data_IF_694461497178
#
_entry.id   IF_694461497178
#
_cell.length_a   1.000
_cell.length_b   1.000
_cell.length_c   1.000
_cell.angle_alpha   90.00
_cell.angle_beta   90.00
_cell.angle_gamma   90.00
#
_symmetry.space_group_name_H-M   'P 1'
#
loop_
_entity.id
_entity.type
_entity.pdbx_description
1 polymer ?
#
# COMPACT_ATOMS: atom_id res chain seq x y z
N UNK A 1 2.04 53.14 19.82
CA UNK A 1 2.03 52.34 20.87
C UNK A 1 2.40 50.87 19.78
N UNK A 2 3.43 50.68 19.76
CA UNK A 2 3.61 49.86 18.56
C UNK A 2 2.70 48.42 19.20
N UNK A 3 2.15 47.60 18.61
CA UNK A 3 1.58 46.18 19.30
C UNK A 3 2.78 45.37 19.42
N UNK A 4 2.76 44.94 20.55
CA UNK A 4 3.59 43.97 20.96
C UNK A 4 3.34 42.52 19.77
N UNK A 5 3.70 41.95 19.27
CA UNK A 5 4.19 40.67 18.60
C UNK A 5 3.69 39.90 19.42
N UNK A 6 2.69 39.07 19.01
CA UNK A 6 2.00 38.08 19.43
C UNK A 6 2.97 36.54 19.67
N UNK A 7 2.78 35.63 20.63
CA UNK A 7 3.60 34.58 20.87
C UNK A 7 3.74 34.07 19.30
N UNK A 8 2.41 34.20 18.31
CA UNK A 8 2.32 33.39 17.15
C UNK A 8 3.24 33.82 15.81
N UNK A 9 3.22 35.88 15.72
CA UNK A 9 4.01 36.03 15.43
C UNK A 9 5.58 36.17 15.24
N UNK A 10 5.91 35.78 16.56
CA UNK A 10 7.52 35.41 16.91
C UNK A 10 7.46 34.24 16.55
N UNK A 11 7.20 33.35 17.49
CA UNK A 11 7.35 31.58 16.74
C UNK A 11 7.34 31.46 15.02
N UNK A 12 6.15 32.55 14.17
CA UNK A 12 6.19 32.18 12.81
C UNK A 12 7.60 32.71 12.21
N UNK A 13 8.16 34.22 12.62
CA UNK A 13 9.06 34.39 12.72
C UNK A 13 10.52 33.95 12.62
N UNK A 14 10.51 33.08 13.96
CA UNK A 14 11.50 32.05 14.28
C UNK A 14 11.81 30.78 13.22
N UNK A 15 10.32 30.25 12.46
CA UNK A 15 10.47 29.26 11.72
C UNK A 15 11.16 30.09 10.64
N UNK A 16 10.62 31.41 9.93
CA UNK A 16 11.07 31.61 8.69
C UNK A 16 13.13 32.20 8.40
N UNK A 17 13.74 31.76 10.08
CA UNK A 17 15.06 32.05 9.50
C UNK A 17 15.43 31.02 9.15
N UNK A 18 16.45 31.29 8.54
CA UNK A 18 17.78 30.51 7.73
C UNK A 18 18.12 29.35 8.86
N UNK A 19 17.89 28.36 8.33
CA UNK A 19 18.07 26.87 9.45
C UNK A 19 19.84 26.46 9.26
N UNK A 20 20.18 27.15 8.47
CA UNK A 20 22.04 27.09 8.80
C UNK A 20 22.48 27.85 9.73
N UNK A 21 21.81 28.25 10.27
CA UNK A 21 21.97 29.33 11.62
C UNK A 21 21.54 29.18 12.54
N UNK A 22 21.62 27.97 13.82
CA UNK A 22 20.91 27.36 14.97
C UNK A 22 20.99 28.23 16.11
N UNK A 23 21.83 29.24 15.95
CA UNK A 23 22.48 30.33 17.00
C UNK A 23 21.86 31.01 16.98
N UNK A 24 21.24 31.66 15.92
CA UNK A 24 20.41 33.06 16.14
C UNK A 24 19.13 32.65 16.31
N UNK A 25 18.49 30.79 15.68
CA UNK A 25 17.19 30.44 16.23
C UNK A 25 17.41 30.30 17.82
N UNK A 26 18.27 29.55 18.65
CA UNK A 26 18.52 29.34 19.68
C UNK A 26 18.24 30.70 20.63
N UNK A 27 19.06 31.89 20.08
CA UNK A 27 18.87 33.15 20.69
C UNK A 27 17.54 33.69 20.77
N UNK A 28 16.41 33.57 19.43
CA UNK A 28 15.39 33.92 19.67
C UNK A 28 14.29 33.35 20.19
N UNK A 29 14.76 31.60 20.46
CA UNK A 29 13.65 30.54 21.26
C UNK A 29 14.21 31.24 22.39
N UNK A 30 14.99 31.61 22.99
CA UNK A 30 15.25 32.00 24.63
C UNK A 30 14.34 33.27 25.05
N UNK A 31 14.51 33.99 23.95
CA UNK A 31 13.80 35.34 24.28
C UNK A 31 12.23 35.27 24.08
N UNK A 32 11.52 34.02 23.56
CA UNK A 32 10.53 34.05 23.25
C UNK A 32 10.17 33.43 24.85
N UNK A 33 10.70 32.34 24.70
CA UNK A 33 10.09 31.77 25.93
C UNK A 33 10.53 32.43 27.41
N UNK A 34 11.17 33.33 27.84
CA UNK A 34 11.77 34.61 28.41
C UNK A 34 10.12 35.40 28.52
N UNK A 35 9.60 35.54 27.46
CA UNK A 35 8.40 36.49 27.57
C UNK A 35 7.18 36.15 27.49
N UNK A 36 7.20 34.33 27.13
CA UNK A 36 6.08 33.48 27.20
C UNK A 36 5.71 32.37 28.17
N UNK A 37 6.78 32.46 28.92
CA UNK A 37 6.94 31.09 29.33
C UNK A 37 7.54 29.66 28.62
N UNK A 38 7.60 28.41 28.93
CA UNK A 38 7.77 27.71 28.47
C UNK A 38 6.58 26.84 27.72
N UNK A 39 5.44 26.54 28.54
CA UNK A 39 4.67 25.69 28.88
C UNK A 39 3.44 26.68 27.62
N UNK A 40 3.50 28.00 27.41
CA UNK A 40 3.15 28.39 25.75
C UNK A 40 3.65 28.36 24.88
N UNK A 41 4.60 28.24 25.03
CA UNK A 41 5.62 28.61 23.50
C UNK A 41 5.46 26.70 23.24
N UNK A 42 5.61 25.63 24.38
CA UNK A 42 5.74 24.29 23.81
C UNK A 42 4.46 23.26 23.15
N UNK A 43 3.20 24.16 24.16
CA UNK A 43 1.82 24.07 23.63
C UNK A 43 1.26 24.87 22.14
N UNK A 44 1.98 25.93 22.05
CA UNK A 44 1.73 26.56 20.04
C UNK A 44 1.97 24.91 19.38
N UNK A 45 1.48 25.61 17.94
CA UNK A 45 0.90 24.15 17.30
C UNK A 45 1.05 25.44 16.07
N UNK A 46 1.36 24.50 14.51
CA UNK A 46 1.39 25.67 13.63
C UNK A 46 0.30 25.75 13.10
N UNK A 47 -0.48 26.85 12.48
CA UNK A 47 -2.27 26.54 12.45
C UNK A 47 -2.40 26.28 10.99
N UNK A 48 -1.45 26.23 9.94
CA UNK A 48 -1.68 25.86 8.73
C UNK A 48 -0.93 24.26 8.57
N UNK A 49 -0.34 23.90 9.32
CA UNK A 49 -0.04 22.43 9.52
C UNK A 49 -1.35 21.61 9.48
N UNK A 50 -1.77 20.65 8.31
CA UNK A 50 -2.47 19.49 8.46
C UNK A 50 -2.50 18.64 9.79
N UNK A 51 -1.41 18.43 10.07
CA UNK A 51 -0.83 17.42 11.61
C UNK A 51 -1.54 18.64 12.79
N UNK A 52 -1.59 19.65 12.86
CA UNK A 52 -0.97 20.96 13.98
C UNK A 52 0.56 20.37 14.98
N UNK A 53 1.14 20.85 14.02
CA UNK A 53 2.55 20.17 14.45
C UNK A 53 2.79 21.17 15.60
N UNK A 54 3.27 20.57 16.87
CA UNK A 54 4.28 21.46 18.07
C UNK A 54 5.61 21.59 17.58
N UNK A 55 6.22 22.91 18.38
CA UNK A 55 7.20 23.64 18.03
C UNK A 55 8.24 22.92 17.82
N UNK A 56 8.20 21.81 18.50
CA UNK A 56 9.57 20.66 18.62
C UNK A 56 9.42 19.53 17.59
N UNK A 57 8.15 19.43 16.97
CA UNK A 57 7.93 18.52 15.59
C UNK A 57 7.94 19.69 14.47
N UNK A 58 8.29 20.75 14.65
CA UNK A 58 8.75 21.83 13.30
C UNK A 58 10.11 21.91 13.40
N UNK A 59 10.87 21.77 14.55
CA UNK A 59 12.32 21.73 14.83
C UNK A 59 12.90 20.30 14.17
N UNK A 60 12.04 18.96 14.52
CA UNK A 60 12.51 18.04 13.85
C UNK A 60 12.12 17.64 11.98
N UNK A 61 11.00 18.69 11.82
CA UNK A 61 10.91 18.36 9.97
C UNK A 61 11.70 19.07 10.00
N UNK A 62 12.72 20.42 10.57
CA UNK A 62 13.96 21.24 10.00
C UNK A 62 15.09 20.50 9.68
N UNK A 63 14.97 19.59 10.85
CA UNK A 63 16.23 18.97 11.04
C UNK A 63 17.55 20.21 12.18
N UNK A 64 16.59 20.85 12.76
CA UNK A 64 17.49 21.73 13.69
C UNK A 64 18.14 20.79 15.01
N UNK A 65 19.13 20.56 14.84
CA UNK A 65 19.80 19.12 15.93
C UNK A 65 20.23 20.12 17.23
N UNK A 66 20.67 21.12 17.06
CA UNK A 66 21.46 21.84 18.40
C UNK A 66 19.77 22.83 18.85
N UNK A 67 19.09 23.27 18.11
CA UNK A 67 17.76 23.94 18.72
C UNK A 67 17.06 22.49 19.48
N UNK A 68 16.57 21.62 18.98
CA UNK A 68 16.13 20.49 19.43
C UNK A 68 16.80 20.44 20.93
N UNK A 69 18.32 20.15 20.82
CA UNK A 69 18.82 19.67 21.82
C UNK A 69 18.83 21.26 23.26
N UNK A 70 18.63 21.89 22.62
CA UNK A 70 18.72 23.33 23.15
C UNK A 70 17.23 23.22 24.06
N UNK A 71 16.27 23.38 23.43
CA UNK A 71 14.62 22.64 23.96
C UNK A 71 14.57 21.86 25.04
N UNK A 72 15.00 20.73 24.15
CA UNK A 72 14.68 19.50 25.44
C UNK A 72 15.62 19.86 26.78
N UNK A 73 16.99 20.49 27.13
CA UNK A 73 17.73 19.90 27.66
C UNK A 73 17.65 21.67 28.62
N UNK A 74 17.85 22.64 28.23
CA UNK A 74 18.06 23.79 28.56
C UNK A 74 16.51 24.66 28.42
N UNK A 75 15.76 24.53 27.88
CA UNK A 75 14.27 24.89 28.10
C UNK A 75 13.79 23.88 28.77
N UNK A 76 13.39 22.42 28.48
CA UNK A 76 12.45 21.33 29.10
C UNK A 76 11.50 21.24 28.62
N UNK A 77 11.49 21.25 27.11
CA UNK A 77 10.39 21.05 26.25
C UNK A 77 10.29 19.50 26.44
N UNK A 78 8.85 19.12 26.33
CA UNK A 78 8.47 17.39 26.47
C UNK A 78 8.66 17.37 25.00
N UNK A 79 10.11 16.28 24.49
CA UNK A 79 10.53 15.70 23.45
C UNK A 79 9.63 14.25 23.61
N UNK A 80 8.52 13.83 24.12
CA UNK A 80 7.59 12.91 23.94
C UNK A 80 5.96 13.85 23.86
N UNK A 81 6.16 14.87 23.40
CA UNK A 81 4.74 15.68 23.33
C UNK A 81 3.88 14.90 21.85
N UNK A 82 2.89 14.08 21.99
CA UNK A 82 1.92 13.81 21.23
C UNK A 82 1.32 14.86 19.89
N UNK A 83 1.59 14.98 19.01
CA UNK A 83 0.13 15.74 18.10
C UNK A 83 -1.16 15.38 18.38
N UNK A 84 -1.52 16.21 18.10
CA UNK A 84 -3.29 16.14 18.27
C UNK A 84 -4.01 14.97 17.15
N UNK A 85 -3.65 15.91 15.93
CA UNK A 85 -3.90 14.46 14.68
C UNK A 85 -3.51 12.94 14.03
N UNK A 86 -2.61 12.53 14.74
CA UNK A 86 -2.05 11.26 14.60
C UNK A 86 -1.31 10.76 16.03
N UNK A 87 -1.22 11.37 17.45
CA UNK A 87 -0.41 10.83 18.32
C UNK A 87 0.72 10.51 17.86
N UNK A 88 1.62 11.03 16.92
CA UNK A 88 2.96 11.06 16.64
C UNK A 88 3.97 11.69 17.36
N UNK A 89 4.72 11.43 17.63
CA UNK A 89 6.03 12.45 18.51
C UNK A 89 6.96 12.70 17.73
N UNK A 90 7.86 13.21 18.51
CA UNK A 90 9.14 14.11 17.40
C UNK A 90 9.97 12.58 17.12
N UNK A 91 10.25 11.75 17.97
CA UNK A 91 10.77 10.61 17.27
C UNK A 91 10.22 9.94 16.18
N UNK A 92 8.79 9.34 16.16
CA UNK A 92 7.84 8.73 15.15
C UNK A 92 8.24 9.56 13.73
N UNK A 93 8.61 11.08 14.13
CA UNK A 93 8.37 11.97 12.94
C UNK A 93 9.94 11.92 12.18
N UNK A 94 10.90 11.82 13.09
CA UNK A 94 12.21 11.82 12.29
C UNK A 94 12.38 10.27 11.70
N UNK A 95 12.04 8.95 12.35
CA UNK A 95 11.95 7.75 11.60
C UNK A 95 10.97 8.45 10.44
N UNK A 96 10.13 8.91 10.09
CA UNK A 96 9.30 8.85 8.90
C UNK A 96 10.00 9.93 8.01
N UNK A 97 10.43 11.01 8.27
CA UNK A 97 11.36 11.87 7.61
C UNK A 97 12.67 11.50 6.93
N UNK A 98 12.53 9.84 7.04
CA UNK A 98 14.07 9.68 7.05
C UNK A 98 15.34 10.23 7.53
N UNK A 99 15.35 10.93 8.99
CA UNK A 99 16.52 11.64 9.58
C UNK A 99 17.41 10.94 10.46
N UNK A 100 18.48 9.97 9.99
CA UNK A 100 19.17 9.30 11.33
C UNK A 100 19.63 9.74 12.54
N UNK A 101 20.13 11.36 12.09
CA UNK A 101 20.81 12.06 13.22
C UNK A 101 19.81 12.47 13.86
N UNK A 102 19.11 12.77 13.77
CA UNK A 102 18.06 13.70 14.51
C UNK A 102 17.36 12.35 15.26
N UNK A 103 17.09 11.11 14.35
CA UNK A 103 16.54 10.35 15.36
C UNK A 103 17.81 9.57 16.69
N UNK A 104 18.83 9.65 16.50
CA UNK A 104 19.97 9.29 16.94
C UNK A 104 20.27 10.43 18.60
N UNK A 105 19.49 11.41 18.05
CA UNK A 105 19.76 12.80 19.04
C UNK A 105 18.49 12.56 19.90
N UNK A 106 17.28 12.54 19.16
CA UNK A 106 16.12 12.23 19.93
C UNK A 106 16.58 11.05 20.90
N UNK A 107 16.74 10.31 20.72
CA UNK A 107 16.92 8.94 21.62
C UNK A 107 18.00 9.28 23.10
N UNK A 108 19.16 9.29 22.34
CA UNK A 108 20.13 9.93 23.52
C UNK A 108 19.50 11.17 24.35
N UNK A 109 18.61 12.22 24.26
CA UNK A 109 17.56 12.86 25.13
C UNK A 109 17.20 12.19 25.55
N UNK A 110 16.65 10.79 25.50
CA UNK A 110 15.67 10.38 26.21
C UNK A 110 14.03 10.27 25.74
N UNK A 111 14.37 10.75 24.81
CA UNK A 111 12.74 9.73 23.64
C UNK A 111 12.08 8.73 23.83
N UNK A 112 10.94 8.56 24.44
CA UNK A 112 10.76 6.78 24.74
C UNK A 112 9.66 6.64 23.64
N UNK A 113 10.78 5.17 23.16
CA UNK A 113 10.56 4.61 22.02
C UNK A 113 9.10 3.63 21.73
N UNK A 114 8.54 3.64 23.33
CA UNK A 114 7.29 2.66 23.50
C UNK A 114 6.22 3.64 23.38
N UNK A 115 6.13 4.41 22.80
CA UNK A 115 4.89 5.56 22.56
C UNK A 115 4.31 5.16 21.61
N UNK A 116 3.02 4.63 21.56
CA UNK A 116 1.65 4.29 20.63
C UNK A 116 1.19 5.34 19.62
N UNK A 117 1.53 5.35 19.01
CA UNK A 117 0.90 6.50 17.93
C UNK A 117 -0.77 5.99 17.74
N UNK A 118 -1.56 7.16 17.06
CA UNK A 118 -3.25 6.70 16.96
C UNK A 118 -3.44 5.68 15.11
N UNK A 119 -2.18 5.39 14.99
CA UNK A 119 -2.36 4.15 14.27
C UNK A 119 -1.84 2.81 14.92
N UNK A 120 -1.74 2.81 16.29
CA UNK A 120 -1.28 1.65 16.83
C UNK A 120 0.32 1.14 15.93
N UNK A 121 1.19 2.40 15.79
CA UNK A 121 2.64 2.10 15.48
C UNK A 121 3.58 2.63 16.54
N UNK A 122 4.33 1.94 17.26
CA UNK A 122 5.85 2.34 17.90
C UNK A 122 6.56 2.46 16.53
N UNK A 123 7.58 3.56 17.49
CA UNK A 123 8.96 3.01 17.23
C UNK A 123 9.74 2.02 16.67
N UNK A 124 9.98 1.47 17.52
CA UNK A 124 11.02 0.05 17.14
C UNK A 124 9.71 -0.62 16.32
N UNK A 125 9.92 -0.56 14.78
CA UNK A 125 8.69 -1.31 13.85
C UNK A 125 8.38 -0.17 12.76
N UNK A 126 8.59 0.77 12.51
CA UNK A 126 8.27 1.82 11.52
C UNK A 126 9.58 1.50 10.33
N UNK A 127 10.55 1.32 10.20
CA UNK A 127 11.28 0.69 9.38
C UNK A 127 10.78 -0.47 8.54
N UNK A 128 10.31 -1.58 9.87
CA UNK A 128 9.46 -2.74 8.92
C UNK A 128 8.00 -2.43 8.38
N UNK A 129 7.33 -1.31 8.94
CA UNK A 129 6.21 -1.18 8.65
C UNK A 129 5.97 -0.29 7.30
N UNK A 130 7.50 0.72 7.38
CA UNK A 130 7.43 1.32 5.66
C UNK A 130 7.74 0.14 4.86
N UNK A 131 8.56 -0.63 4.93
CA UNK A 131 9.12 -1.76 3.85
C UNK A 131 7.65 -2.30 3.54
N UNK A 132 7.17 -2.83 4.58
CA UNK A 132 5.93 -3.51 4.73
C UNK A 132 4.85 -2.48 3.43
N UNK A 133 4.46 -1.34 3.45
CA UNK A 133 3.82 -0.43 3.13
C UNK A 133 4.54 -0.43 1.39
N UNK A 134 5.22 -0.92 1.16
CA UNK A 134 5.73 -0.82 -0.47
C UNK A 134 5.54 -1.84 -0.75
N UNK A 135 4.77 -3.07 -0.47
CA UNK A 135 4.35 -4.03 -0.68
C UNK A 135 3.22 -3.75 -2.44
N UNK A 136 2.66 -5.04 -2.72
CA UNK A 136 1.78 -4.87 -3.68
C UNK A 136 0.98 -5.58 -3.41
N UNK A 137 -0.39 -5.69 -3.47
CA UNK A 137 -1.60 -6.74 -3.21
C UNK A 137 -1.85 -7.00 -4.96
N UNK A 138 -1.46 -8.03 -5.56
CA UNK A 138 -1.99 -8.38 -6.73
C UNK A 138 -3.44 -9.65 -6.85
N UNK A 139 -4.38 -9.52 -7.45
CA UNK A 139 -5.38 -9.87 -7.17
C UNK A 139 -6.09 -9.94 -8.29
N UNK A 140 -6.69 -11.24 -8.62
CA UNK A 140 -7.75 -11.59 -9.91
C UNK A 140 -9.17 -11.80 -9.40
N UNK A 141 -9.86 -11.88 -10.10
CA UNK A 141 -10.94 -12.55 -9.29
C UNK A 141 -12.34 -13.30 -10.73
N UNK A 142 -12.67 -14.23 -10.04
CA UNK A 142 -13.80 -14.75 -11.43
C UNK A 142 -14.75 -15.31 -10.82
N UNK A 143 -15.90 -14.51 -11.66
CA UNK A 143 -16.99 -14.20 -11.48
C UNK A 143 -18.37 -14.97 -11.58
N UNK A 144 -19.41 -14.70 -11.39
CA UNK A 144 -20.85 -15.45 -12.41
C UNK A 144 -21.49 -14.41 -13.57
N UNK A 145 -21.13 -12.97 -13.18
CA UNK A 145 -21.88 -12.14 -13.88
C UNK A 145 -21.01 -10.89 -13.75
N UNK A 146 -20.93 -10.32 -14.64
CA UNK A 146 -20.80 -8.59 -14.61
C UNK A 146 -21.70 -7.66 -14.31
N UNK A 147 -23.51 -7.61 -14.19
CA UNK A 147 -24.15 -7.20 -13.56
C UNK A 147 -24.66 -7.40 -12.04
N UNK A 148 -24.42 -8.35 -11.73
CA UNK A 148 -24.65 -9.06 -10.36
C UNK A 148 -23.33 -9.73 -10.27
N UNK A 149 -22.15 -9.70 -10.03
CA UNK A 149 -20.92 -10.62 -9.29
C UNK A 149 -21.27 -11.03 -8.16
N UNK A 150 -21.09 -12.17 -8.00
CA UNK A 150 -20.96 -13.10 -6.98
C UNK A 150 -19.23 -13.80 -7.49
N UNK A 151 -18.53 -14.21 -6.48
CA UNK A 151 -16.97 -14.31 -6.74
C UNK A 151 -17.00 -16.18 -6.93
N UNK A 152 -16.56 -16.96 -7.79
CA UNK A 152 -16.20 -18.00 -7.73
C UNK A 152 -15.09 -18.23 -7.52
N UNK A 153 -14.02 -17.54 -7.86
CA UNK A 153 -12.70 -18.03 -7.78
C UNK A 153 -11.86 -16.94 -7.14
N UNK A 154 -11.22 -16.58 -5.99
CA UNK A 154 -10.41 -15.49 -6.02
C UNK A 154 -8.80 -15.61 -5.73
N UNK A 155 -7.93 -15.17 -6.47
CA UNK A 155 -6.40 -15.83 -6.16
C UNK A 155 -5.61 -14.02 -5.98
N UNK A 156 -4.71 -14.14 -4.72
CA UNK A 156 -3.98 -13.41 -4.48
C UNK A 156 -2.57 -13.79 -4.04
N UNK A 157 -1.82 -12.77 -4.84
CA UNK A 157 -0.06 -12.72 -4.49
C UNK A 157 -0.09 -11.56 -4.06
N UNK A 158 1.06 -11.29 -2.37
CA UNK A 158 1.20 -10.05 -1.83
C UNK A 158 3.03 -10.60 -2.66
N UNK A 159 3.31 -9.24 -3.12
CA UNK A 159 4.85 -9.05 -3.59
C UNK A 159 5.51 -7.40 -2.78
N UNK A 160 7.16 -7.79 -2.58
CA UNK A 160 7.61 -6.22 -2.35
C UNK A 160 7.83 -5.64 -3.89
N UNK A 161 8.27 -4.56 -3.86
CA UNK A 161 8.52 -3.81 -4.42
C UNK A 161 9.46 -3.78 -5.41
N UNK A 162 9.61 -5.11 -5.51
CA UNK A 162 10.56 -5.64 -6.20
C UNK A 162 10.29 -6.34 -7.11
N UNK A 163 8.50 -6.65 -6.48
CA UNK A 163 7.98 -7.74 -7.60
C UNK A 163 8.40 -9.23 -7.38
N UNK A 164 9.20 -9.29 -6.18
CA UNK A 164 9.26 -10.82 -5.99
C UNK A 164 8.31 -11.26 -4.49
N UNK A 165 7.47 -12.47 -4.80
CA UNK A 165 6.36 -12.95 -3.93
C UNK A 165 7.13 -12.93 -2.21
N UNK A 166 6.11 -12.43 -1.67
CA UNK A 166 6.09 -12.99 -0.05
C UNK A 166 5.05 -13.96 -0.04
N UNK A 167 3.99 -14.13 0.02
CA UNK A 167 2.86 -14.98 -0.30
C UNK A 167 1.94 -14.98 -0.95
N UNK A 168 1.28 -16.50 -0.97
CA UNK A 168 0.17 -16.21 -2.10
C UNK A 168 -1.07 -16.88 -1.50
N UNK A 169 -2.20 -16.83 -2.30
CA UNK A 169 -3.77 -17.27 -1.98
C UNK A 169 -4.74 -17.71 -3.06
N UNK A 170 -5.47 -18.48 -2.66
CA UNK A 170 -5.97 -19.14 -3.70
C UNK A 170 -7.46 -19.96 -3.02
N UNK A 171 -9.27 -19.24 -3.26
CA UNK A 171 -10.06 -19.89 -2.96
C UNK A 171 -10.88 -19.95 -4.34
N UNK A 172 -11.34 -21.31 -4.27
CA UNK A 172 -12.37 -21.48 -4.93
C UNK A 172 -14.16 -21.30 -3.95
N UNK A 173 -14.94 -20.67 -4.09
CA UNK A 173 -16.40 -20.95 -3.74
C UNK A 173 -17.03 -21.73 -4.32
N UNK A 174 -17.60 -22.93 -3.16
CA UNK A 174 -18.84 -23.89 -3.58
C UNK A 174 -20.22 -23.27 -3.83
N UNK A 175 -20.27 -23.62 -4.89
CA UNK A 175 -21.47 -23.41 -5.87
C UNK A 175 -22.53 -24.63 -6.02
N UNK A 176 -23.42 -25.09 -6.14
CA UNK A 176 -24.28 -26.60 -6.54
C UNK A 176 -24.19 -26.23 -8.29
N UNK A 177 -24.26 -27.49 -8.62
CA UNK A 177 -24.70 -27.72 -10.13
C UNK A 177 -25.65 -27.25 -10.76
N UNK A 178 -26.90 -27.14 -10.26
CA UNK A 178 -27.75 -26.43 -10.64
C UNK A 178 -28.15 -24.64 -10.59
N UNK A 179 -26.81 -24.23 -9.84
CA UNK A 179 -26.31 -22.54 -10.10
C UNK A 179 -25.47 -22.50 -10.76
N UNK A 180 -24.65 -23.43 -11.28
CA UNK A 180 -23.70 -23.52 -12.41
C UNK A 180 -24.10 -23.17 -13.65
N UNK A 181 -25.38 -24.43 -13.98
CA UNK A 181 -26.27 -24.16 -15.05
C UNK A 181 -26.69 -23.15 -15.67
N UNK A 182 -27.01 -22.36 -14.55
CA UNK A 182 -27.49 -21.26 -15.15
C UNK A 182 -26.39 -19.66 -15.46
N UNK A 183 -24.94 -20.34 -15.76
CA UNK A 183 -24.45 -19.13 -15.95
C UNK A 183 -24.24 -19.03 -17.63
N UNK A 184 -24.08 -17.48 -17.83
CA UNK A 184 -24.05 -17.94 -19.46
C UNK A 184 -22.98 -18.76 -20.18
N UNK A 185 -23.39 -18.97 -21.74
CA UNK A 185 -22.71 -19.52 -22.46
C UNK A 185 -21.27 -19.47 -22.54
N UNK A 186 -20.54 -18.23 -21.95
CA UNK A 186 -19.22 -17.68 -22.16
C UNK A 186 -18.87 -18.69 -21.24
N UNK A 187 -19.43 -18.63 -19.65
CA UNK A 187 -19.04 -19.51 -18.14
C UNK A 187 -18.86 -21.06 -18.67
N UNK A 188 -20.49 -21.57 -19.09
CA UNK A 188 -20.30 -22.87 -19.92
C UNK A 188 -19.09 -23.61 -20.76
N UNK A 189 -18.73 -22.29 -21.51
CA UNK A 189 -17.55 -22.52 -22.16
C UNK A 189 -15.90 -22.59 -21.83
N UNK A 190 -16.24 -21.26 -21.10
CA UNK A 190 -14.46 -21.31 -20.26
C UNK A 190 -14.35 -22.07 -19.19
N UNK A 191 -15.56 -22.67 -18.39
CA UNK A 191 -15.08 -23.00 -16.95
C UNK A 191 -15.67 -24.78 -16.94
N UNK A 192 -15.94 -25.60 -17.83
CA UNK A 192 -16.45 -26.74 -17.67
C UNK A 192 -14.90 -27.50 -17.95
N UNK A 193 -15.19 -29.09 -17.51
CA UNK A 193 -14.15 -29.72 -16.86
C UNK A 193 -13.11 -29.80 -18.27
N UNK A 194 -11.73 -30.08 -17.55
CA UNK A 194 -10.87 -29.96 -18.41
C UNK A 194 -10.80 -31.57 -19.19
N UNK A 195 -11.58 -32.48 -19.16
CA UNK A 195 -11.76 -33.99 -19.70
C UNK A 195 -12.63 -33.37 -21.50
N UNK A 196 -13.45 -32.75 -21.24
CA UNK A 196 -14.43 -32.29 -22.40
C UNK A 196 -13.59 -31.15 -23.35
N UNK A 197 -12.44 -31.51 -23.18
CA UNK A 197 -11.44 -30.30 -24.19
C UNK A 197 -10.93 -31.20 -25.58
N UNK A 198 -10.86 -31.32 -26.31
CA UNK A 198 -10.66 -32.00 -27.54
C UNK A 198 -8.94 -31.54 -28.04
N UNK A 199 -8.24 -30.32 -27.43
CA UNK A 199 -6.97 -29.77 -28.50
C UNK A 199 -6.55 -29.27 -26.95
N UNK A 200 -5.15 -29.23 -26.91
CA UNK A 200 -3.73 -29.41 -26.45
C UNK A 200 -3.85 -27.74 -26.24
N UNK A 201 -4.11 -26.68 -26.78
CA UNK A 201 -3.43 -25.17 -27.16
C UNK A 201 -4.36 -24.48 -25.69
N UNK A 202 -3.41 -23.79 -24.62
CA UNK A 202 -3.14 -23.32 -23.91
C UNK A 202 -4.28 -22.12 -23.61
N UNK A 203 -3.69 -21.34 -25.16
CA UNK A 203 -3.88 -19.85 -24.90
C UNK A 203 -5.63 -19.59 -25.71
N UNK A 204 -6.46 -20.42 -25.67
CA UNK A 204 -7.68 -20.04 -26.45
C UNK A 204 -8.96 -21.11 -26.41
N UNK A 205 -8.95 -22.09 -25.32
CA UNK A 205 -9.77 -23.18 -24.95
C UNK A 205 -10.08 -23.24 -23.88
N UNK A 206 -11.34 -22.94 -24.11
CA UNK A 206 -12.31 -23.25 -22.56
C UNK A 206 -12.43 -24.68 -21.97
N UNK A 207 -12.54 -24.64 -20.61
CA UNK A 207 -12.47 -26.26 -20.28
C UNK A 207 -11.51 -25.83 -19.21
N UNK A 208 -10.95 -24.54 -18.59
CA UNK A 208 -10.09 -24.74 -17.53
C UNK A 208 -10.55 -25.42 -16.49
N UNK A 209 -11.70 -26.46 -15.90
CA UNK A 209 -12.09 -27.01 -15.00
C UNK A 209 -12.55 -25.96 -13.80
N UNK A 210 -12.48 -25.18 -13.89
CA UNK A 210 -13.28 -24.27 -12.39
C UNK A 210 -14.57 -25.00 -12.10
N UNK A 211 -15.45 -25.11 -13.06
CA UNK A 211 -16.64 -26.11 -12.63
C UNK A 211 -16.12 -27.31 -11.65
N UNK A 212 -15.59 -28.12 -11.93
CA UNK A 212 -15.09 -29.30 -11.13
C UNK A 212 -14.82 -28.83 -10.12
N UNK A 213 -13.71 -27.33 -9.96
CA UNK A 213 -13.09 -27.34 -8.58
C UNK A 213 -14.12 -26.75 -7.70
N UNK A 214 -15.24 -26.28 -8.19
CA UNK A 214 -16.44 -25.27 -7.38
C UNK A 214 -17.11 -26.18 -7.02
N UNK A 215 -17.17 -27.53 -7.75
CA UNK A 215 -18.44 -28.58 -7.31
C UNK A 215 -17.53 -29.56 -5.77
N UNK A 216 -15.94 -29.33 -6.18
CA UNK A 216 -15.33 -30.22 -5.06
C UNK A 216 -15.09 -29.14 -3.90
N UNK A 217 -15.10 -28.08 -3.85
CA UNK A 217 -14.80 -26.86 -2.85
C UNK A 217 -15.94 -27.34 -1.77
N UNK A 218 -15.23 -26.69 -0.28
CA UNK A 218 -16.05 -26.52 0.71
C UNK A 218 -16.36 -25.20 1.44
N UNK A 219 -15.26 -24.84 0.19
CA UNK A 219 -14.75 -23.22 1.12
C UNK A 219 -16.43 -22.10 0.82
N UNK A 220 -16.77 -21.40 1.94
CA UNK A 220 -17.81 -20.38 1.90
C UNK A 220 -17.19 -19.18 1.21
N UNK A 221 -18.38 -18.16 0.91
CA UNK A 221 -17.66 -16.60 0.72
C UNK A 221 -17.13 -16.04 2.12
N UNK A 222 -17.48 -16.52 3.02
CA UNK A 222 -17.30 -15.68 4.55
C UNK A 222 -16.07 -16.31 4.96
N UNK A 223 -15.71 -17.68 4.73
CA UNK A 223 -14.58 -18.72 5.02
C UNK A 223 -13.14 -17.66 4.19
N UNK A 224 -13.29 -17.70 2.97
CA UNK A 224 -12.44 -16.82 2.28
C UNK A 224 -11.94 -15.77 2.40
N UNK A 225 -13.06 -14.52 2.88
CA UNK A 225 -12.64 -13.02 3.58
C UNK A 225 -12.16 -12.95 4.32
N UNK A 226 -12.87 -14.20 5.62
CA UNK A 226 -11.45 -13.93 6.42
C UNK A 226 -10.52 -14.55 6.31
N UNK A 227 -9.83 -15.45 5.72
CA UNK A 227 -8.78 -16.24 5.28
C UNK A 227 -7.57 -14.98 4.24
N UNK A 228 -8.38 -14.35 3.61
CA UNK A 228 -7.92 -13.29 2.80
C UNK A 228 -7.62 -12.13 3.28
N UNK A 229 -8.66 -11.96 4.30
CA UNK A 229 -7.94 -10.64 5.60
C UNK A 229 -7.16 -10.56 5.90
N UNK A 230 -6.33 -11.92 6.85
CA UNK A 230 -5.59 -12.53 7.61
C UNK A 230 -4.68 -12.24 6.80
N UNK A 231 -4.62 -12.96 5.29
CA UNK A 231 -3.32 -13.10 4.67
C UNK A 231 -2.73 -11.99 4.74
N UNK A 232 -3.46 -10.59 4.00
CA UNK A 232 -3.47 -9.30 4.02
C UNK A 232 -3.01 -8.72 5.15
N UNK A 233 -3.21 -9.33 6.41
CA UNK A 233 -2.51 -8.27 7.95
C UNK A 233 -1.15 -8.86 7.97
N UNK A 234 -0.87 -9.99 7.71
CA UNK A 234 0.78 -10.91 7.71
C UNK A 234 1.63 -9.60 7.10
N UNK A 235 1.36 -9.04 5.87
CA UNK A 235 2.14 -8.75 4.60
C UNK A 235 1.79 -7.08 4.62
N UNK A 236 0.29 -6.57 4.36
CA UNK A 236 0.54 -5.19 4.14
C UNK A 236 0.04 -4.57 5.73
N UNK A 237 0.11 -3.35 5.68
CA UNK A 237 -0.52 -2.27 6.62
C UNK A 237 -1.83 -1.98 6.57
N UNK A 238 -2.54 -1.71 7.39
CA UNK A 238 -4.14 -0.98 6.98
C UNK A 238 -3.81 -0.12 6.08
N UNK A 239 -4.68 0.27 5.36
CA UNK A 239 -4.62 1.39 4.19
C UNK A 239 -3.18 1.27 3.09
N UNK A 240 -2.11 0.59 3.46
CA UNK A 240 -1.23 0.90 3.48
C UNK A 240 -0.81 0.60 2.00
N UNK A 241 -0.90 -0.25 1.35
CA UNK A 241 -0.89 -1.22 0.17
C UNK A 241 -1.85 -1.06 -1.31
N UNK A 242 -1.18 -0.74 -2.29
CA UNK A 242 -2.05 -0.66 -2.92
C UNK A 242 -2.83 -1.83 -3.79
N UNK A 243 -3.94 -2.17 -4.28
CA UNK A 243 -4.54 -3.16 -5.28
C UNK A 243 -3.71 -3.37 -6.92
N UNK A 244 -3.44 -4.35 -7.34
CA UNK A 244 -2.90 -4.34 -8.69
C UNK A 244 -3.12 -5.82 -9.45
N UNK A 245 -3.60 -5.66 -10.40
CA UNK A 245 -3.97 -6.56 -11.31
C UNK A 245 -4.50 -5.74 -13.09
N UNK A 246 -4.58 -6.80 -13.48
CA UNK A 246 -5.59 -6.32 -14.99
C UNK A 246 -6.76 -5.62 -14.89
N UNK A 247 -7.24 -4.71 -15.29
CA UNK A 247 -8.26 -4.15 -14.91
C UNK A 247 -9.02 -4.16 -13.12
N UNK A 248 -8.02 -4.10 -12.73
CA UNK A 248 -8.23 -4.23 -11.38
C UNK A 248 -8.97 -3.28 -10.77
N UNK A 249 -10.03 -2.33 -11.38
CA UNK A 249 -10.70 -1.46 -10.65
C UNK A 249 -12.56 -2.09 -11.02
N UNK A 250 -12.55 -2.96 -11.40
CA UNK A 250 -13.57 -4.21 -11.85
C UNK A 250 -13.52 -4.77 -10.53
N UNK A 251 -12.51 -6.15 -10.60
CA UNK A 251 -12.25 -6.12 -8.99
C UNK A 251 -12.52 -5.76 -7.73
N UNK A 252 -11.96 -4.46 -7.58
CA UNK A 252 -12.00 -3.24 -6.43
C UNK A 252 -13.59 -3.41 -6.60
N UNK A 253 -14.10 -3.25 -7.30
CA UNK A 253 -15.78 -3.07 -7.57
C UNK A 253 -16.29 -4.10 -6.24
N UNK A 254 -16.44 -5.14 -6.99
CA UNK A 254 -16.87 -6.80 -6.57
C UNK A 254 -15.59 -7.13 -5.25
N UNK A 255 -14.88 -6.86 -4.43
CA UNK A 255 -14.76 -6.49 -3.30
C UNK A 255 -15.36 -5.52 -2.49
N UNK A 256 -15.97 -4.55 -2.82
CA UNK A 256 -15.97 -3.49 -2.60
C UNK A 256 -18.03 -4.27 -1.91
N UNK A 257 -18.64 -4.94 -3.16
CA UNK A 257 -19.83 -5.35 -2.63
C UNK A 257 -19.85 -6.72 -1.84
N UNK A 258 -18.75 -7.86 -2.03
CA UNK A 258 -18.75 -9.28 -1.71
C UNK A 258 -17.77 -9.34 -0.90
N UNK A 259 -16.77 -8.29 -0.35
CA UNK A 259 -15.88 -8.74 0.55
C UNK A 259 -15.69 -7.17 1.43
N UNK A 260 -16.26 -7.03 2.18
CA UNK A 260 -16.56 -5.53 2.58
C UNK A 260 -15.53 -5.01 3.69
N UNK A 261 -14.89 -6.33 3.96
CA UNK A 261 -14.10 -6.34 5.52
C UNK A 261 -12.62 -6.17 4.74
N UNK A 262 -12.22 -6.94 3.65
CA UNK A 262 -11.21 -6.84 2.76
C UNK A 262 -11.43 -5.29 2.06
N UNK A 263 -12.22 -5.12 1.20
CA UNK A 263 -12.46 -3.50 1.02
C UNK A 263 -11.70 -2.06 1.68
N UNK A 264 -12.23 -2.27 3.24
CA UNK A 264 -12.36 -1.22 4.43
C UNK A 264 -10.90 -1.74 4.82
N UNK A 265 -10.06 -2.24 4.34
CA UNK A 265 -8.38 -2.88 4.73
C UNK A 265 -7.80 -2.38 3.31
N UNK A 266 -8.52 -2.03 2.34
CA UNK A 266 -7.44 -2.03 1.21
C UNK A 266 -7.15 -0.28 1.37
N UNK A 267 -5.99 -0.01 0.77
CA UNK A 267 -5.57 1.54 0.19
C UNK A 267 -6.62 1.95 -1.05
N UNK A 268 -6.92 3.14 -1.13
CA UNK A 268 -7.54 4.03 -1.88
C UNK A 268 -7.10 3.77 -3.62
N UNK A 269 -5.70 3.39 -3.45
CA UNK A 269 -5.08 3.84 -5.12
C UNK A 269 -5.04 1.75 -5.42
N UNK A 270 -4.90 2.06 -6.58
CA UNK A 270 -4.90 0.64 -7.56
C UNK A 270 -3.29 1.08 -8.50
N UNK A 271 -2.56 0.20 -8.56
CA UNK A 271 -1.95 -0.31 -9.64
C UNK A 271 -2.37 -0.67 -10.99
N UNK A 272 -3.20 -0.42 -12.22
CA UNK A 272 -3.85 -0.98 -12.54
C UNK A 272 -3.09 -1.31 -14.38
N UNK A 273 -3.19 -2.48 -14.43
CA UNK A 273 -2.03 -2.93 -15.31
C UNK A 273 -2.44 -3.04 -16.80
N UNK A 274 -3.68 -3.03 -16.80
CA UNK A 274 -4.39 -2.61 -18.50
C UNK A 274 -4.30 -1.38 -18.78
N UNK A 275 -3.71 0.07 -17.91
CA UNK A 275 -3.57 1.05 -18.44
C UNK A 275 -2.52 0.91 -18.90
N UNK A 276 -1.17 0.49 -18.73
CA UNK A 276 -0.31 0.41 -19.22
C UNK A 276 -0.10 -0.04 -20.64
N UNK A 277 -1.23 -1.22 -20.92
CA UNK A 277 -1.25 -1.35 -22.13
C UNK A 277 -1.66 -0.42 -23.34
N UNK A 278 -3.13 0.31 -22.54
CA UNK A 278 -3.46 1.47 -23.13
C UNK A 278 -2.36 2.30 -23.22
N UNK A 279 -1.90 3.13 -22.51
CA UNK A 279 -0.52 3.82 -23.50
C UNK A 279 -0.11 3.92 -24.26
N UNK A 280 0.69 2.33 -23.90
CA UNK A 280 1.75 1.61 -25.09
C UNK A 280 1.29 0.86 -26.22
N UNK A 281 -0.25 0.82 -26.33
CA UNK A 281 -0.31 0.79 -28.00
C UNK A 281 -0.89 2.44 -28.49
N UNK A 282 -0.97 3.08 -27.71
CA UNK A 282 -1.13 4.41 -28.41
C UNK A 282 0.45 5.32 -28.78
N UNK A 283 1.25 4.82 -28.16
CA UNK A 283 2.99 5.55 -28.14
C UNK A 283 3.79 5.00 -28.53
N UNK A 284 3.54 3.05 -28.92
CA UNK A 284 4.64 2.43 -29.28
C UNK A 284 3.93 2.09 -30.53
N UNK A 285 5.21 1.65 -31.41
CA UNK A 285 4.86 1.16 -32.91
C UNK A 285 4.05 -0.30 -32.39
N UNK A 286 3.24 -0.90 -33.54
CA UNK A 286 2.39 -2.12 -33.06
C UNK A 286 3.53 -3.38 -33.21
N UNK A 287 4.34 -3.39 -33.62
CA UNK A 287 5.39 -4.23 -33.85
C UNK A 287 5.88 -5.08 -33.29
N UNK A 288 6.37 -3.43 -32.20
CA UNK A 288 7.53 -3.47 -30.78
C UNK A 288 6.59 -4.26 -30.07
N UNK A 289 5.03 -4.00 -29.86
CA UNK A 289 4.00 -4.87 -29.07
C UNK A 289 4.00 -6.09 -29.17
N UNK A 290 3.93 -6.34 -30.40
CA UNK A 290 3.10 -7.75 -30.78
C UNK A 290 4.53 -8.63 -30.48
N UNK A 291 5.15 -8.42 -30.32
CA UNK A 291 6.55 -9.48 -29.85
C UNK A 291 6.55 -9.69 -28.21
N UNK A 292 6.48 -8.32 -27.95
CA UNK A 292 6.67 -8.24 -26.39
C UNK A 292 4.96 -9.02 -25.76
N UNK A 293 4.41 -9.54 -26.53
CA UNK A 293 3.32 -9.88 -26.11
C UNK A 293 3.66 -11.82 -26.43
N UNK A 294 4.06 -11.98 -27.73
CA UNK A 294 4.52 -13.26 -27.85
C UNK A 294 5.41 -13.78 -26.77
N UNK A 295 6.37 -12.73 -26.28
CA UNK A 295 7.32 -13.12 -25.35
C UNK A 295 6.62 -13.44 -23.64
N UNK A 296 5.29 -12.58 -23.38
CA UNK A 296 4.80 -13.26 -22.36
C UNK A 296 4.22 -14.34 -22.36
N UNK A 297 3.58 -14.73 -23.74
CA UNK A 297 2.58 -16.04 -23.79
C UNK A 297 3.74 -17.16 -23.56
N UNK A 298 4.76 -17.40 -24.39
CA UNK A 298 5.93 -18.39 -23.83
C UNK A 298 6.24 -18.24 -22.76
N UNK A 299 6.88 -17.19 -21.99
CA UNK A 299 7.07 -17.11 -20.62
C UNK A 299 5.85 -18.08 -19.58
N UNK A 300 4.43 -17.51 -19.69
CA UNK A 300 3.49 -18.20 -19.64
C UNK A 300 3.49 -19.49 -19.46
N UNK A 301 3.59 -19.87 -20.91
CA UNK A 301 3.10 -21.52 -21.22
C UNK A 301 4.63 -22.06 -20.42
N UNK A 302 5.64 -22.08 -20.67
CA UNK A 302 6.83 -22.45 -19.68
C UNK A 302 6.86 -22.84 -18.27
N UNK A 303 5.71 -21.46 -17.92
CA UNK A 303 5.81 -21.85 -16.51
C UNK A 303 4.12 -22.51 -15.99
N UNK A 304 3.57 -23.59 -17.22
CA UNK A 304 2.31 -24.24 -16.49
C UNK A 304 2.51 -25.50 -16.77
N UNK A 305 3.70 -25.56 -18.82
CA UNK A 305 3.31 -26.72 -19.22
C UNK A 305 4.37 -27.47 -18.91
N UNK A 306 5.80 -26.77 -18.93
CA UNK A 306 6.98 -27.16 -17.85
C UNK A 306 6.71 -27.82 -16.56
N UNK A 307 6.30 -27.22 -16.09
CA UNK A 307 6.40 -27.62 -14.66
C UNK A 307 5.29 -28.13 -13.70
N UNK A 308 4.31 -28.61 -14.92
CA UNK A 308 3.01 -29.15 -14.45
C UNK A 308 2.41 -28.74 -13.26
N UNK A 309 2.09 -27.15 -14.21
CA UNK A 309 0.99 -26.65 -13.15
C UNK A 309 -0.41 -26.37 -13.45
N UNK A 310 -1.48 -26.92 -12.78
CA UNK A 310 -2.80 -26.72 -13.69
C UNK A 310 -2.96 -25.19 -13.23
N UNK A 311 -3.93 -24.99 -14.56
CA UNK A 311 -3.78 -23.65 -14.43
C UNK A 311 -4.20 -22.97 -15.99
N UNK A 312 -4.52 -21.72 -16.58
CA UNK A 312 -4.93 -21.67 -17.57
C UNK A 312 -5.60 -19.94 -17.51
N UNK A 313 -6.02 -19.42 -18.90
CA UNK A 313 -6.56 -17.81 -18.84
C UNK A 313 -8.09 -18.35 -18.34
N UNK A 314 -8.45 -16.70 -17.36
CA UNK A 314 -9.54 -17.28 -16.74
C UNK A 314 -9.67 -18.41 -15.08
N UNK A 315 -8.24 -18.26 -15.00
CA UNK A 315 -8.09 -19.07 -13.76
C UNK A 315 -7.79 -17.85 -12.81
N UNK A 316 -8.31 -17.31 -11.39
CA UNK A 316 -7.60 -16.32 -11.23
C UNK A 316 -5.77 -15.93 -10.80
N UNK A 317 -5.12 -17.37 -10.27
CA UNK A 317 -4.04 -17.56 -9.89
C UNK A 317 -3.16 -17.02 -11.55
N UNK A 318 -3.39 -17.90 -12.30
CA UNK A 318 -3.03 -17.71 -13.51
C UNK A 318 -2.89 -16.33 -14.23
N UNK A 319 -4.03 -15.17 -13.73
CA UNK A 319 -4.54 -14.12 -14.94
C UNK A 319 -3.36 -13.16 -13.75
N UNK A 320 -3.41 -13.48 -12.48
CA UNK A 320 -2.27 -12.56 -11.10
C UNK A 320 -0.69 -12.94 -11.65
N UNK A 321 -0.13 -13.58 -12.02
CA UNK A 321 1.15 -14.17 -12.37
C UNK A 321 1.31 -13.90 -13.26
N UNK A 322 0.03 -13.50 -14.51
CA UNK A 322 0.71 -13.05 -15.79
C UNK A 322 0.21 -11.23 -15.45
N UNK A 323 -0.46 -10.77 -14.72
CA UNK A 323 -0.32 -9.16 -14.20
C UNK A 323 0.87 -9.20 -13.78
N UNK A 324 1.65 -10.00 -12.95
CA UNK A 324 3.16 -9.68 -12.27
C UNK A 324 4.11 -9.62 -13.27
N UNK A 325 4.08 -10.60 -14.68
CA UNK A 325 4.97 -10.55 -15.59
C UNK A 325 4.75 -9.64 -16.31
N UNK A 326 3.76 -9.05 -16.54
CA UNK A 326 3.46 -7.92 -17.43
C UNK A 326 3.92 -6.66 -16.62
N UNK A 327 4.08 -6.21 -15.29
CA UNK A 327 4.43 -5.50 -15.05
C UNK A 327 6.27 -5.45 -15.00
N UNK A 328 6.42 -6.84 -14.96
CA UNK A 328 8.05 -6.97 -14.87
C UNK A 328 8.83 -6.66 -16.35
N UNK A 329 7.52 -6.97 -17.25
CA UNK A 329 8.53 -5.88 -18.40
C UNK A 329 8.49 -4.43 -18.95
N UNK A 330 7.73 -3.90 -18.25
CA UNK A 330 7.47 -2.54 -17.96
C UNK A 330 8.35 -1.94 -16.96
N UNK A 331 8.74 -2.50 -16.23
CA UNK A 331 9.57 -1.77 -14.81
C UNK A 331 10.74 -1.29 -15.28
N UNK A 332 11.38 -1.92 -16.44
CA UNK A 332 12.89 -1.34 -16.63
C UNK A 332 12.65 -0.16 -17.65
N UNK A 333 11.77 0.50 -18.43
CA UNK A 333 11.29 1.06 -19.15
C UNK A 333 11.05 2.47 -18.30
N UNK A 334 10.66 2.02 -16.75
CA UNK A 334 10.58 3.30 -16.04
C UNK A 334 11.46 3.96 -15.17
N UNK A 335 12.60 3.26 -15.44
CA UNK A 335 13.93 3.71 -14.77
C UNK A 335 14.84 4.31 -15.59
N UNK A 336 14.86 4.53 -16.47
CA UNK A 336 14.68 5.61 -17.36
C UNK A 336 14.68 7.17 -16.93
N UNK A 337 13.45 7.52 -16.44
CA UNK A 337 13.10 8.65 -16.21
C UNK A 337 13.13 9.10 -14.66
#
# INVERSE_FOLDING_TARGET
MTSEATLADRIQFLLSMRSTDEQAIIQALDQIVKDFSVDEVQQWYHPQSKHKNLLIHEFVRMGLMKTIEHAVKDLGFNINAKRESDGNTSLHLAKWYPKPDVSELLQTLGADITIVNNYREVVDGLDQLKEKMMNIIWLDTELTSLDDPHILECAVIITDKHLKELERGQWIVHYEKAELEKLSNFHQNTFKSRSDVRTSSILFLGGNGLFDDILASKTTKEEMEVQLLELLKRHCPEKGCPLAGSSIHWDRAVIRLQLPSVYEYLHYRIIDVSSFFGVVERWIPSERWVEKEKYLDRIMQEKYTDNNREGGVHRAMYDVERSIEILKLFKPCLNTF
#
